data_IF_062951554736
#
_entry.id   IF_062951554736
#
_cell.length_a   1.000
_cell.length_b   1.000
_cell.length_c   1.000
_cell.angle_alpha   90.00
_cell.angle_beta   90.00
_cell.angle_gamma   90.00
#
_symmetry.space_group_name_H-M   'P 1'
#
loop_
_entity.id
_entity.type
_entity.pdbx_description
1 polymer ?
#
# COMPACT_ATOMS: atom_id res chain seq x y z
N UNK A 1 10.46 -12.03 -45.97
CA UNK A 1 8.95 -12.01 -44.89
C UNK A 1 8.52 -10.62 -45.79
N UNK A 2 7.02 -11.29 -45.89
CA UNK A 2 5.91 -10.36 -46.68
C UNK A 2 5.95 -9.11 -45.95
N UNK A 3 5.48 -7.91 -46.84
CA UNK A 3 5.77 -7.13 -46.35
C UNK A 3 3.97 -6.90 -45.71
N UNK A 4 3.98 -6.68 -44.49
CA UNK A 4 2.11 -6.94 -43.96
C UNK A 4 1.75 -5.19 -44.50
N UNK A 5 0.14 -5.57 -45.35
CA UNK A 5 -0.01 -4.51 -46.09
C UNK A 5 -0.18 -3.34 -44.58
N UNK A 6 0.20 -2.11 -44.59
CA UNK A 6 0.39 -0.31 -43.95
C UNK A 6 -1.35 -0.40 -43.40
N UNK A 7 -2.25 -1.10 -44.21
CA UNK A 7 -3.46 -0.93 -43.44
C UNK A 7 -3.91 -1.76 -42.09
N UNK A 8 -3.20 -3.20 -42.38
CA UNK A 8 -3.65 -4.26 -41.44
C UNK A 8 -3.01 -3.89 -39.97
N UNK A 9 -1.43 -3.61 -40.27
CA UNK A 9 -0.53 -2.81 -39.37
C UNK A 9 -1.18 -1.96 -38.40
N UNK A 10 -1.97 -0.80 -39.38
CA UNK A 10 -2.68 0.06 -38.12
C UNK A 10 -3.80 -0.40 -37.28
N UNK A 11 -4.75 -1.25 -37.98
CA UNK A 11 -5.76 -1.64 -37.72
C UNK A 11 -5.16 -2.86 -36.22
N UNK A 12 -4.20 -3.54 -36.70
CA UNK A 12 -3.45 -4.31 -34.88
C UNK A 12 -2.94 -3.11 -34.08
N UNK A 13 -2.61 -2.09 -34.52
CA UNK A 13 -1.95 -1.13 -33.20
C UNK A 13 -3.24 -0.74 -33.29
N UNK A 14 -4.04 0.08 -33.67
CA UNK A 14 -5.87 0.91 -32.96
C UNK A 14 -6.10 0.14 -31.68
N UNK A 15 -6.19 -1.82 -32.46
CA UNK A 15 -6.59 -2.30 -30.71
C UNK A 15 -5.73 -2.70 -30.00
N UNK A 16 -4.71 -2.97 -30.14
CA UNK A 16 -3.46 -2.79 -28.91
C UNK A 16 -3.77 -1.52 -28.20
N UNK A 17 -3.56 -0.35 -28.80
CA UNK A 17 -4.11 0.78 -28.08
C UNK A 17 -5.09 1.10 -27.49
N UNK A 18 -6.53 0.31 -28.60
CA UNK A 18 -7.78 0.73 -27.44
C UNK A 18 -7.58 0.09 -26.31
N UNK A 19 -7.27 -1.40 -26.53
CA UNK A 19 -7.26 -2.67 -25.29
C UNK A 19 -6.28 -1.43 -23.92
N UNK A 20 -5.31 -1.46 -24.44
CA UNK A 20 -4.28 -1.01 -23.40
C UNK A 20 -4.99 0.09 -22.84
N UNK A 21 -5.43 1.47 -23.96
CA UNK A 21 -6.29 2.82 -22.34
C UNK A 21 -7.72 2.01 -22.03
N UNK A 22 -7.96 1.38 -22.72
CA UNK A 22 -9.34 0.65 -21.81
C UNK A 22 -8.78 -0.20 -20.66
N UNK A 23 -7.52 -0.96 -20.50
CA UNK A 23 -6.89 -1.46 -19.32
C UNK A 23 -6.35 -0.77 -17.95
N UNK A 24 -5.97 0.71 -18.56
CA UNK A 24 -5.28 1.94 -18.37
C UNK A 24 -6.18 2.78 -17.89
N UNK A 25 -7.27 2.92 -18.13
CA UNK A 25 -8.39 3.91 -17.56
C UNK A 25 -8.86 3.64 -15.96
N UNK A 26 -8.96 5.01 -15.58
CA UNK A 26 -8.57 5.09 -14.19
C UNK A 26 -10.08 4.70 -13.50
N UNK A 27 -10.42 3.00 -13.43
CA UNK A 27 -11.82 3.03 -13.01
C UNK A 27 -11.44 2.28 -11.74
N UNK A 28 -11.95 3.18 -10.31
CA UNK A 28 -12.02 2.70 -9.59
C UNK A 28 -12.39 1.17 -9.26
N UNK A 29 -11.53 0.87 -8.13
CA UNK A 29 -11.68 -0.07 -7.47
C UNK A 29 -12.97 -0.45 -6.91
N UNK A 30 -13.81 -2.26 -7.03
CA UNK A 30 -14.86 -2.31 -6.21
C UNK A 30 -14.59 -1.91 -4.88
N UNK A 31 -15.52 -1.28 -4.38
CA UNK A 31 -15.60 -1.29 -2.96
C UNK A 31 -16.73 -1.76 -1.75
N UNK A 32 -16.08 -2.78 -0.94
CA UNK A 32 -16.72 -3.11 -0.60
C UNK A 32 -17.30 -2.64 0.95
N UNK A 33 -18.75 -3.11 1.59
CA UNK A 33 -18.89 -2.93 3.06
C UNK A 33 -17.88 -2.84 4.10
N UNK A 34 -17.10 -4.30 3.91
CA UNK A 34 -15.49 -3.72 4.62
C UNK A 34 -14.65 -2.82 4.11
N UNK A 35 -14.83 -2.21 3.65
CA UNK A 35 -14.19 -1.24 3.00
C UNK A 35 -14.60 0.05 3.28
N UNK A 36 -16.03 0.27 3.73
CA UNK A 36 -16.52 1.31 4.52
C UNK A 36 -15.75 1.59 5.46
N UNK A 37 -16.32 0.22 6.32
CA UNK A 37 -16.09 0.13 7.68
C UNK A 37 -14.51 0.60 8.61
N UNK A 38 -13.92 1.44 7.64
CA UNK A 38 -12.75 1.56 7.69
C UNK A 38 -12.63 2.92 8.04
N UNK A 39 -11.95 3.49 9.28
CA UNK A 39 -12.10 4.65 9.69
C UNK A 39 -11.64 5.81 8.32
N UNK A 40 -10.68 5.44 7.40
CA UNK A 40 -10.18 6.38 6.50
C UNK A 40 -11.69 6.57 5.68
N UNK A 41 -12.13 5.63 4.97
CA UNK A 41 -12.77 5.47 3.65
C UNK A 41 -14.39 6.44 4.20
N UNK A 42 -14.62 6.10 5.72
CA UNK A 42 -15.64 6.29 6.60
C UNK A 42 -15.66 7.81 6.23
N UNK A 43 -14.72 8.66 6.51
CA UNK A 43 -14.14 9.67 6.71
C UNK A 43 -14.57 10.14 5.84
N UNK A 44 -13.63 9.69 4.71
CA UNK A 44 -13.92 10.58 2.91
C UNK A 44 -15.25 10.76 2.32
N UNK A 45 -16.22 9.60 2.86
CA UNK A 45 -17.65 9.44 2.36
C UNK A 45 -18.21 10.42 3.51
N UNK A 46 -18.06 10.37 5.06
CA UNK A 46 -18.78 11.59 5.46
C UNK A 46 -18.04 12.87 4.88
N UNK A 47 -16.84 13.50 4.36
CA UNK A 47 -16.65 14.70 3.98
C UNK A 47 -17.29 15.01 2.80
N UNK A 48 -17.91 14.18 1.65
CA UNK A 48 -17.63 14.36 0.60
C UNK A 48 -19.34 14.19 0.73
N UNK A 49 -20.25 13.76 1.57
CA UNK A 49 -21.27 13.82 1.77
C UNK A 49 -21.97 15.37 2.65
N UNK A 50 -21.01 16.06 3.41
CA UNK A 50 -21.10 16.95 3.75
C UNK A 50 -20.80 18.23 2.39
N UNK A 51 -19.81 18.21 1.42
CA UNK A 51 -19.83 18.97 0.42
C UNK A 51 -21.10 18.87 -0.48
N UNK A 52 -21.52 17.60 -0.89
CA UNK A 52 -22.91 17.16 -1.82
C UNK A 52 -23.92 18.45 -1.43
N UNK A 53 -24.24 17.82 -0.08
CA UNK A 53 -25.26 18.44 0.97
C UNK A 53 -25.39 19.72 0.60
N UNK A 54 -23.72 20.63 1.07
CA UNK A 54 -23.90 22.06 0.79
C UNK A 54 -23.99 22.47 -0.89
N UNK A 55 -24.29 21.71 -1.63
CA UNK A 55 -24.25 21.98 -2.92
C UNK A 55 -25.48 21.76 -3.23
N UNK A 56 -26.68 21.73 -1.77
CA UNK A 56 -27.94 21.04 -2.49
C UNK A 56 -28.25 19.84 -2.61
N UNK A 57 -27.50 18.84 -2.76
CA UNK A 57 -27.70 17.39 -3.01
C UNK A 57 -27.81 16.46 -1.17
N UNK A 58 -28.59 17.17 -0.80
CA UNK A 58 -29.44 16.07 0.51
C UNK A 58 -28.96 14.59 0.48
N UNK A 59 -27.52 14.79 1.06
CA UNK A 59 -27.25 12.99 1.08
C UNK A 59 -26.35 12.50 2.24
N UNK A 60 -27.08 11.43 3.10
CA UNK A 60 -25.94 11.37 4.17
C UNK A 60 -25.10 10.37 4.11
N UNK A 61 -24.04 10.23 4.91
CA UNK A 61 -23.12 9.32 4.66
C UNK A 61 -23.17 7.88 4.25
N UNK A 62 -24.34 7.70 4.77
CA UNK A 62 -24.86 6.24 4.60
C UNK A 62 -25.55 5.75 2.68
N UNK A 63 -25.98 6.93 2.86
CA UNK A 63 -27.05 6.71 1.53
C UNK A 63 -25.40 7.05 0.29
N UNK A 64 -24.85 7.58 0.37
CA UNK A 64 -23.51 8.05 -0.59
C UNK A 64 -22.84 6.53 -0.53
N UNK A 65 -22.08 5.88 0.62
CA UNK A 65 -21.79 4.70 0.89
C UNK A 65 -22.20 4.16 0.08
N UNK A 66 -23.73 3.65 0.28
CA UNK A 66 -24.26 2.30 -0.52
C UNK A 66 -24.29 2.88 -2.36
N UNK A 67 -24.54 3.62 -2.71
CA UNK A 67 -24.47 4.46 -4.35
C UNK A 67 -22.55 4.06 -4.83
N UNK A 68 -21.74 4.50 -4.05
CA UNK A 68 -20.33 4.09 -4.48
C UNK A 68 -20.08 2.65 -4.89
N UNK A 69 -20.95 1.99 -3.60
CA UNK A 69 -20.44 0.28 -3.83
C UNK A 69 -21.56 -0.15 -5.01
N UNK A 70 -22.35 0.60 -5.17
CA UNK A 70 -23.20 -0.17 -6.57
C UNK A 70 -22.89 0.30 -7.90
N UNK A 71 -21.92 2.16 -7.79
CA UNK A 71 -21.42 2.07 -9.22
C UNK A 71 -20.44 1.44 -8.96
N UNK A 72 -19.64 1.22 -7.95
CA UNK A 72 -17.87 1.01 -8.40
C UNK A 72 -17.81 -1.05 -9.07
N UNK A 73 -19.43 -1.58 -8.08
CA UNK A 73 -19.29 -3.04 -8.70
C UNK A 73 -19.69 -2.98 -10.50
N UNK A 74 -20.75 -2.24 -10.48
CA UNK A 74 -21.48 -1.76 -11.87
C UNK A 74 -19.82 -1.55 -13.02
N UNK A 75 -19.04 -0.52 -12.69
CA UNK A 75 -18.03 -0.27 -13.53
C UNK A 75 -17.02 -1.05 -13.73
N UNK A 76 -16.68 -1.59 -12.48
CA UNK A 76 -15.91 -2.49 -12.35
C UNK A 76 -15.81 -3.75 -13.19
N UNK A 77 -17.18 -4.23 -12.72
CA UNK A 77 -17.99 -5.54 -13.31
C UNK A 77 -17.88 -5.37 -14.79
N UNK A 78 -18.05 -4.22 -15.38
CA UNK A 78 -18.58 -3.52 -17.12
C UNK A 78 -16.76 -3.60 -17.69
N UNK A 79 -16.08 -3.19 -16.72
CA UNK A 79 -14.67 -3.20 -17.12
C UNK A 79 -13.79 -4.47 -16.94
N UNK A 80 -14.02 -5.67 -16.24
CA UNK A 80 -13.58 -6.73 -16.01
C UNK A 80 -14.44 -7.37 -17.45
N UNK A 81 -15.32 -7.66 -17.42
CA UNK A 81 -15.66 -8.12 -18.46
C UNK A 81 -15.36 -8.02 -20.07
N UNK A 82 -15.37 -6.55 -20.67
CA UNK A 82 -14.37 -5.86 -21.22
C UNK A 82 -13.04 -6.44 -21.81
N UNK A 83 -12.40 -6.49 -20.71
CA UNK A 83 -11.11 -7.02 -20.77
C UNK A 83 -11.01 -8.39 -20.40
N UNK A 84 -11.90 -9.03 -19.94
CA UNK A 84 -11.86 -10.62 -20.40
C UNK A 84 -11.30 -11.13 -21.53
N UNK A 85 -11.65 -11.05 -22.96
CA UNK A 85 -11.34 -11.33 -23.79
C UNK A 85 -9.35 -11.27 -24.52
N UNK A 86 -9.16 -10.12 -23.69
CA UNK A 86 -7.68 -10.44 -23.51
C UNK A 86 -6.51 -10.67 -22.73
N UNK A 87 -6.79 -11.22 -21.70
CA UNK A 87 -6.60 -11.63 -20.76
C UNK A 87 -5.40 -12.65 -20.92
N UNK A 88 -5.56 -13.72 -21.86
CA UNK A 88 -4.24 -14.49 -22.45
C UNK A 88 -3.39 -13.55 -22.99
N UNK A 89 -3.64 -12.22 -24.00
CA UNK A 89 -2.86 -11.40 -24.54
C UNK A 89 -1.90 -11.09 -23.53
N UNK A 90 -2.48 -9.99 -22.30
CA UNK A 90 -1.72 -9.42 -21.65
C UNK A 90 -0.55 -10.43 -20.76
N UNK A 91 -1.43 -11.62 -20.22
CA UNK A 91 -0.40 -12.78 -19.77
C UNK A 91 0.87 -13.34 -20.73
N UNK A 92 0.39 -12.98 -22.11
CA UNK A 92 1.62 -13.62 -22.82
C UNK A 92 2.65 -12.21 -23.03
N UNK A 93 2.42 -11.07 -23.11
CA UNK A 93 3.12 -9.75 -23.56
C UNK A 93 3.20 -9.64 -21.93
N UNK A 94 2.70 -10.04 -21.02
CA UNK A 94 3.45 -9.44 -19.71
C UNK A 94 2.97 -7.78 -19.32
N UNK A 95 2.09 -7.58 -20.02
CA UNK A 95 1.41 -5.95 -19.83
C UNK A 95 0.54 -5.85 -19.01
N UNK A 96 -0.14 -6.69 -18.15
CA UNK A 96 -0.88 -6.84 -16.97
C UNK A 96 -1.02 -5.68 -16.22
N UNK A 97 -0.06 -4.80 -15.80
CA UNK A 97 0.89 -3.76 -14.90
C UNK A 97 -0.44 -2.82 -14.87
N UNK A 98 -1.21 -2.90 -13.50
CA UNK A 98 -2.15 -1.77 -13.07
C UNK A 98 -1.57 -0.44 -12.27
N UNK A 99 -2.17 0.86 -13.36
CA UNK A 99 -1.53 2.25 -12.92
C UNK A 99 -1.95 2.89 -11.44
N UNK A 100 -2.97 1.68 -10.68
CA UNK A 100 -3.65 2.55 -9.60
C UNK A 100 -3.08 3.36 -8.80
N UNK A 101 -2.10 3.91 -8.89
CA UNK A 101 -0.40 4.56 -7.94
C UNK A 101 -1.60 5.90 -6.89
N UNK A 102 -2.70 6.32 -7.46
CA UNK A 102 -3.09 7.58 -6.74
C UNK A 102 -4.66 6.54 -5.96
N UNK A 103 -4.96 5.84 -5.98
CA UNK A 103 -6.53 5.70 -5.80
C UNK A 103 -7.35 6.56 -4.12
N UNK A 104 -6.01 6.55 -3.62
CA UNK A 104 -5.98 7.44 -2.28
C UNK A 104 -5.20 7.55 -1.62
N UNK A 105 -5.38 8.68 -0.88
CA UNK A 105 -3.89 9.26 0.15
C UNK A 105 -4.18 7.94 1.32
N UNK A 106 -2.42 7.90 1.23
CA UNK A 106 -2.50 7.40 2.69
C UNK A 106 -2.43 7.82 3.50
N UNK A 107 -3.60 8.41 4.18
CA UNK A 107 -3.49 8.95 5.83
C UNK A 107 -3.06 8.43 6.65
N UNK A 108 -2.21 7.69 6.86
CA UNK A 108 -1.96 6.72 7.68
C UNK A 108 -0.80 5.78 7.44
N UNK A 109 0.24 6.26 7.08
CA UNK A 109 1.20 5.82 6.75
C UNK A 109 2.42 4.83 7.84
N UNK A 110 2.96 3.88 7.36
CA UNK A 110 3.66 3.25 8.20
C UNK A 110 5.20 3.32 8.10
N UNK A 111 5.80 3.63 8.85
CA UNK A 111 7.43 3.41 9.71
C UNK A 111 7.85 2.58 9.93
N UNK A 112 8.90 1.71 9.28
CA UNK A 112 9.89 0.72 10.07
C UNK A 112 10.46 0.94 11.21
N UNK A 113 10.68 0.40 12.33
CA UNK A 113 11.22 0.68 13.49
C UNK A 113 12.12 -0.75 13.39
N UNK A 114 13.25 -0.78 13.93
CA UNK A 114 14.18 -1.83 14.62
C UNK A 114 14.54 -1.38 15.96
N UNK A 115 14.72 -2.19 16.55
CA UNK A 115 15.04 -1.90 18.32
C UNK A 115 16.21 -3.04 18.41
N UNK A 116 16.60 -3.00 19.26
CA UNK A 116 17.49 -4.37 20.07
C UNK A 116 17.59 -3.55 21.34
N UNK A 117 17.89 -5.19 22.45
CA UNK A 117 18.51 -5.52 23.22
C UNK A 117 19.77 -5.90 23.73
N UNK A 118 20.12 -5.36 24.30
CA UNK A 118 21.97 -5.92 24.12
C UNK A 118 21.81 -6.18 25.63
N UNK A 119 22.81 -6.98 26.45
CA UNK A 119 22.79 -7.88 27.37
C UNK A 119 23.66 -7.00 28.14
N UNK A 120 23.28 -7.28 29.34
CA UNK A 120 23.20 -6.50 30.98
C UNK A 120 22.50 -5.38 30.55
N UNK A 121 21.14 -5.20 29.84
CA UNK A 121 20.33 -4.07 29.80
C UNK A 121 19.06 -4.60 29.55
N UNK A 122 18.00 -3.52 30.10
CA UNK A 122 17.01 -3.98 30.32
C UNK A 122 16.15 -3.46 29.17
N UNK A 123 16.20 -2.11 28.67
CA UNK A 123 16.13 -1.42 28.00
C UNK A 123 15.93 -1.78 26.22
N UNK A 124 15.14 -1.42 25.74
CA UNK A 124 15.14 -1.28 24.04
C UNK A 124 15.60 -0.30 23.15
N UNK A 125 16.80 0.23 22.46
CA UNK A 125 17.54 0.78 21.82
C UNK A 125 16.99 1.03 20.66
N UNK A 126 17.05 1.92 20.09
CA UNK A 126 16.39 2.55 18.59
C UNK A 126 17.62 2.20 17.77
N UNK A 127 17.44 1.03 16.93
CA UNK A 127 18.77 1.17 16.15
C UNK A 127 18.47 1.42 14.48
N UNK A 128 17.56 1.46 14.20
CA UNK A 128 17.06 2.40 12.67
C UNK A 128 15.65 2.46 13.17
N UNK A 129 15.04 3.78 12.55
CA UNK A 129 13.86 4.47 12.45
C UNK A 129 13.86 4.99 10.76
N UNK A 130 12.55 4.62 10.04
CA UNK A 130 12.88 5.57 8.75
C UNK A 130 11.74 6.69 9.19
N UNK A 131 13.18 7.78 8.20
CA UNK A 131 13.47 9.10 8.48
C UNK A 131 13.21 9.72 9.56
N UNK A 132 14.37 8.75 10.21
CA UNK A 132 15.58 9.56 11.44
C UNK A 132 16.37 9.29 11.09
N UNK A 133 17.11 10.93 11.00
CA UNK A 133 18.67 10.98 10.90
C UNK A 133 19.81 10.13 11.86
N UNK A 134 19.11 10.09 13.49
CA UNK A 134 19.59 10.22 14.40
C UNK A 134 19.79 8.12 14.67
N UNK A 135 19.15 7.50 13.59
CA UNK A 135 18.74 5.78 14.02
C UNK A 135 18.94 5.45 12.47
N UNK A 136 20.01 5.70 11.80
CA UNK A 136 20.25 4.97 10.81
C UNK A 136 21.02 3.97 10.36
N UNK A 137 20.79 2.57 10.98
CA UNK A 137 22.01 1.23 10.06
C UNK A 137 20.59 0.68 9.16
N UNK A 138 21.93 0.23 8.39
CA UNK A 138 21.27 -0.11 6.95
C UNK A 138 20.57 1.01 6.27
N UNK A 139 20.77 2.17 6.59
CA UNK A 139 19.90 2.78 5.82
C UNK A 139 19.74 2.82 4.47
N UNK A 140 20.64 2.77 3.54
CA UNK A 140 20.99 2.69 2.28
C UNK A 140 20.30 1.05 1.36
N UNK A 141 20.38 0.18 2.11
CA UNK A 141 19.75 -1.40 2.19
C UNK A 141 18.61 -1.09 2.24
N UNK A 142 17.97 -0.53 3.63
CA UNK A 142 16.66 -0.23 4.11
C UNK A 142 15.69 0.69 2.94
N UNK A 143 16.09 1.67 2.82
CA UNK A 143 15.70 2.86 1.76
C UNK A 143 15.68 1.95 0.43
N UNK A 144 16.23 0.89 -0.19
CA UNK A 144 16.81 0.63 -1.95
C UNK A 144 15.17 0.08 -2.19
N UNK A 145 15.12 0.71 -2.50
CA UNK A 145 12.99 0.49 -3.58
C UNK A 145 12.71 -1.00 -3.20
N UNK A 146 13.27 -1.69 -3.43
CA UNK A 146 13.35 -3.27 -3.97
C UNK A 146 12.77 -3.80 -2.30
N UNK A 147 13.73 -3.70 -1.22
CA UNK A 147 13.71 -4.08 -0.24
C UNK A 147 12.77 -3.19 0.70
N UNK A 148 12.49 -1.61 0.46
CA UNK A 148 11.38 -0.76 1.16
C UNK A 148 9.34 -1.76 0.84
N UNK A 149 9.70 -1.89 -0.62
CA UNK A 149 8.46 -2.66 -0.97
C UNK A 149 8.31 -3.68 -0.27
N UNK A 150 8.80 -4.46 0.60
CA UNK A 150 8.71 -5.54 1.55
C UNK A 150 7.95 -5.37 2.40
N UNK A 151 8.42 -3.70 3.22
CA UNK A 151 7.86 -3.60 4.45
C UNK A 151 6.86 -2.59 4.42
N UNK A 152 7.30 -1.65 3.28
CA UNK A 152 6.42 -0.72 2.92
C UNK A 152 4.60 -0.70 2.33
N UNK A 153 3.99 -1.94 2.72
CA UNK A 153 3.32 -2.91 2.59
C UNK A 153 1.45 -1.96 2.72
N UNK A 154 1.57 -0.69 2.46
CA UNK A 154 0.24 0.17 3.02
C UNK A 154 -0.29 0.25 4.52
N UNK A 155 -0.52 1.29 5.09
CA UNK A 155 -1.22 1.40 6.45
C UNK A 155 -2.29 0.64 6.58
N UNK A 156 -2.96 -0.22 5.70
CA UNK A 156 -3.94 -0.32 6.27
C UNK A 156 -4.32 -1.65 6.30
N UNK A 157 -3.12 -2.40 5.57
CA UNK A 157 -3.18 -4.22 6.32
C UNK A 157 -3.17 -4.41 7.79
N UNK A 158 -4.36 -4.92 7.80
CA UNK A 158 -3.96 -5.38 9.56
C UNK A 158 -3.63 -6.52 9.73
N UNK A 159 -2.94 -7.39 8.97
CA UNK A 159 -1.86 -8.49 9.23
C UNK A 159 -1.23 -8.18 8.15
N UNK A 160 0.85 -8.63 8.59
CA UNK A 160 2.02 -8.15 7.48
C UNK A 160 1.75 -9.73 6.71
N UNK A 161 2.02 -9.55 5.57
CA UNK A 161 2.45 -10.46 4.76
C UNK A 161 3.43 -11.40 5.07
N UNK A 162 3.53 -12.51 4.49
CA UNK A 162 4.56 -13.53 4.74
C UNK A 162 6.52 -13.19 4.24
N UNK A 163 5.88 -12.23 3.34
CA UNK A 163 7.59 -11.40 2.73
C UNK A 163 7.87 -11.20 4.40
N UNK A 164 7.06 -10.14 4.73
CA UNK A 164 7.85 -9.40 5.70
C UNK A 164 8.26 -10.06 7.35
N UNK A 165 7.56 -10.96 7.61
CA UNK A 165 7.78 -12.05 8.71
C UNK A 165 9.60 -12.42 7.90
N UNK A 166 9.59 -13.22 6.41
CA UNK A 166 11.10 -13.41 6.00
C UNK A 166 12.02 -11.96 6.54
N UNK A 167 11.83 -11.05 5.77
CA UNK A 167 12.60 -9.74 6.06
C UNK A 167 12.95 -9.53 7.53
N UNK A 168 11.73 -9.76 8.19
CA UNK A 168 12.05 -9.31 9.72
C UNK A 168 13.30 -10.23 10.45
N UNK A 169 13.01 -11.61 10.13
CA UNK A 169 13.93 -12.92 10.61
C UNK A 169 15.26 -11.96 9.76
N UNK A 170 15.48 -12.33 8.78
CA UNK A 170 16.68 -12.06 7.82
C UNK A 170 17.42 -10.46 8.40
N UNK A 171 16.90 -9.60 8.41
CA UNK A 171 16.69 -8.50 9.25
C UNK A 171 17.74 -8.66 10.76
N UNK A 172 16.59 -9.48 11.51
CA UNK A 172 16.92 -9.81 12.82
C UNK A 172 18.71 -10.36 12.86
N UNK A 173 18.79 -11.61 12.02
CA UNK A 173 20.05 -12.41 11.81
C UNK A 173 21.38 -11.37 11.51
N UNK A 174 21.01 -10.28 10.59
CA UNK A 174 22.14 -9.44 10.22
C UNK A 174 22.43 -8.80 11.40
N UNK A 175 21.26 -7.86 12.21
CA UNK A 175 21.97 -7.02 13.33
C UNK A 175 22.35 -8.48 14.16
N UNK A 176 22.47 -9.41 14.39
CA UNK A 176 22.55 -10.45 15.93
C UNK A 176 24.04 -10.78 15.60
N UNK A 177 24.19 -11.02 14.00
CA UNK A 177 25.73 -11.90 13.72
C UNK A 177 26.28 -10.18 13.72
N UNK A 178 26.19 -9.24 13.10
CA UNK A 178 26.61 -8.00 12.90
C UNK A 178 27.22 -7.41 14.85
N UNK A 179 26.81 -7.83 16.02
CA UNK A 179 27.11 -7.18 17.01
C UNK A 179 26.84 -8.44 18.22
N UNK A 180 27.81 -9.27 18.66
CA UNK A 180 27.63 -10.09 20.12
C UNK A 180 26.93 -9.69 20.96
N UNK A 181 27.27 -8.61 21.15
CA UNK A 181 26.22 -8.10 22.62
C UNK A 181 24.97 -7.70 22.43
N UNK A 182 23.90 -7.95 21.28
CA UNK A 182 22.70 -7.90 20.95
C UNK A 182 21.83 -9.17 21.45
N UNK A 183 20.97 -9.40 22.22
CA UNK A 183 20.50 -10.41 22.82
C UNK A 183 19.18 -10.67 22.22
N UNK A 184 18.30 -9.62 21.59
CA UNK A 184 17.09 -9.54 21.05
C UNK A 184 17.16 -8.38 20.17
N UNK A 185 16.12 -8.68 19.12
CA UNK A 185 16.14 -7.75 18.07
C UNK A 185 14.36 -7.67 18.09
N UNK A 186 13.87 -6.26 17.93
CA UNK A 186 12.10 -6.43 18.05
C UNK A 186 12.49 -5.69 16.56
N UNK A 187 12.01 -6.18 15.53
CA UNK A 187 11.41 -5.49 14.30
C UNK A 187 9.93 -4.68 14.03
N UNK A 188 9.17 -3.54 13.91
CA UNK A 188 7.88 -3.27 13.65
C UNK A 188 7.92 -2.17 13.22
N UNK A 189 5.83 -1.68 13.11
CA UNK A 189 5.81 -1.07 12.50
C UNK A 189 4.98 0.18 12.77
N UNK A 190 5.94 1.22 12.73
CA UNK A 190 4.41 2.64 13.37
C UNK A 190 3.94 3.16 12.64
N UNK A 191 2.51 3.13 12.92
CA UNK A 191 1.41 3.71 12.18
C UNK A 191 1.72 5.29 12.91
N UNK A 192 1.42 6.42 11.77
CA UNK A 192 1.23 7.90 12.26
C UNK A 192 0.12 8.30 11.46
N UNK A 193 -0.44 9.20 11.96
CA UNK A 193 -1.68 9.82 11.66
C UNK A 193 -1.19 11.11 10.38
N UNK A 194 -1.21 11.67 9.20
CA UNK A 194 -1.07 12.56 8.47
C UNK A 194 -2.04 13.58 8.32
N UNK A 195 -1.70 14.55 8.83
CA UNK A 195 -2.65 15.87 9.21
C UNK A 195 -2.80 16.48 8.42
N UNK A 196 -3.43 17.47 7.79
CA UNK A 196 -3.53 18.48 7.09
C UNK A 196 -3.23 19.77 7.44
N UNK A 197 -2.66 20.62 6.73
CA UNK A 197 -1.88 21.60 7.17
C UNK A 197 -2.34 23.04 8.31
N UNK A 198 -4.13 22.39 7.76
CA UNK A 198 -5.16 23.22 8.90
C UNK A 198 -5.40 22.49 9.91
N UNK A 199 -5.11 20.94 10.35
CA UNK A 199 -5.26 20.60 10.85
C UNK A 199 -4.27 20.07 12.52
N UNK A 200 -4.49 20.67 13.77
CA UNK A 200 -2.97 19.95 14.81
C UNK A 200 -2.50 18.52 14.54
N UNK A 201 -1.48 18.68 14.38
CA UNK A 201 -0.71 17.54 14.42
C UNK A 201 -0.92 16.59 15.09
N UNK A 202 -1.67 15.48 14.98
CA UNK A 202 -1.82 14.24 15.64
C UNK A 202 -0.30 13.46 16.49
N UNK A 203 0.03 13.44 17.42
CA UNK A 203 1.45 12.94 18.34
C UNK A 203 1.37 11.43 18.20
N UNK A 204 0.24 10.39 18.14
CA UNK A 204 0.20 9.40 18.34
C UNK A 204 0.25 8.54 17.08
N UNK A 205 0.99 7.70 17.62
CA UNK A 205 1.88 6.51 16.79
C UNK A 205 1.46 5.29 17.47
N UNK A 206 0.74 4.67 16.59
CA UNK A 206 0.17 3.35 16.59
C UNK A 206 1.03 2.00 16.00
N UNK A 207 1.51 0.95 17.38
CA UNK A 207 2.48 0.08 17.01
C UNK A 207 1.74 -0.96 16.84
N UNK A 208 2.44 -1.40 15.36
CA UNK A 208 1.85 -2.29 14.25
C UNK A 208 2.94 -3.66 14.25
N UNK A 209 2.32 -4.69 13.94
CA UNK A 209 3.30 -6.30 13.55
C UNK A 209 4.04 -6.10 13.82
N UNK A 210 4.24 -5.89 15.25
CA UNK A 210 5.95 -6.47 16.26
C UNK A 210 6.26 -8.07 16.00
N UNK A 211 7.56 -8.16 15.78
CA UNK A 211 8.44 -9.38 15.84
C UNK A 211 9.47 -9.50 16.56
N UNK A 212 9.37 -10.12 17.44
CA UNK A 212 10.66 -10.07 18.24
C UNK A 212 11.35 -11.49 18.01
N UNK A 213 12.89 -11.39 17.94
CA UNK A 213 13.83 -12.68 17.63
C UNK A 213 15.20 -12.33 18.91
N UNK A 214 14.83 -13.18 19.54
CA UNK A 214 16.18 -13.38 20.65
C UNK A 214 17.25 -14.36 19.88
N UNK A 215 18.70 -14.08 20.05
CA UNK A 215 19.89 -14.76 20.28
C UNK A 215 19.36 -16.45 20.55
N UNK A 216 19.49 -17.34 20.00
CA UNK A 216 18.99 -18.89 20.40
C UNK A 216 20.50 -19.19 20.90
N UNK A 217 19.71 -19.96 22.86
CA UNK A 217 20.84 -20.04 23.56
C UNK A 217 21.95 -21.19 22.85
#
# INVERSE_FOLDING_TARGET
MPEMDSRLRAVVLAIVIAVHGLAAAPIPHVVTQNDLRNPVSAEEVRRWAERLTALGLERTPEQLGEEVIWWTERIGGAHHAALAPFRSFFRFTGTNQGWALFANPDTHPIRLQIRVRREGRGDWEILFQRLDPEHDWAADLLAYRRVRGVYDAGGYRSRPRGNYRRFAKWIAHRVLDGDPTVQAVEIRSLRTHTTTPAQQPDPRIEVRHVIEIGREP
#
